data_IF_768880125872
#
_entry.id   IF_768880125872
#
_cell.length_a   1.000
_cell.length_b   1.000
_cell.length_c   1.000
_cell.angle_alpha   90.00
_cell.angle_beta   90.00
_cell.angle_gamma   90.00
#
_symmetry.space_group_name_H-M   'P 1'
#
loop_
_entity.id
_entity.type
_entity.pdbx_description
1 polymer ?
#
# COMPACT_ATOMS: atom_id res chain seq x y z
N UNK A 1 -34.74 2.51 -14.65
CA UNK A 1 -33.67 1.72 -15.15
C UNK A 1 -32.42 2.82 -15.03
N UNK A 2 -31.47 1.18 -14.91
CA UNK A 2 -30.25 1.57 -14.58
C UNK A 2 -29.49 1.76 -15.69
N UNK A 3 -28.98 2.37 -16.16
CA UNK A 3 -28.60 3.03 -17.78
C UNK A 3 -26.47 3.37 -17.54
N UNK A 4 -25.94 2.16 -18.03
CA UNK A 4 -24.51 2.19 -17.72
C UNK A 4 -24.39 2.65 -18.97
N UNK A 5 -24.68 3.17 -19.89
CA UNK A 5 -24.02 3.88 -21.17
C UNK A 5 -23.52 5.36 -21.44
N UNK A 6 -23.79 5.78 -19.92
CA UNK A 6 -23.55 7.37 -20.25
C UNK A 6 -22.13 6.42 -20.08
N UNK A 7 -21.00 7.12 -20.75
CA UNK A 7 -19.38 7.31 -20.84
C UNK A 7 -19.84 9.02 -20.28
N UNK A 8 -19.38 9.11 -18.82
CA UNK A 8 -18.96 10.19 -18.40
C UNK A 8 -17.46 10.39 -18.58
N UNK A 9 -16.92 10.37 -19.79
CA UNK A 9 -15.29 10.38 -20.38
C UNK A 9 -14.48 11.49 -19.40
N UNK A 10 -15.33 12.41 -19.02
CA UNK A 10 -14.88 13.78 -17.99
C UNK A 10 -14.44 13.16 -16.75
N UNK A 11 -15.18 12.02 -16.30
CA UNK A 11 -14.71 11.79 -14.86
C UNK A 11 -13.24 10.65 -15.12
N UNK A 12 -12.89 10.18 -15.78
CA UNK A 12 -12.21 9.21 -16.38
C UNK A 12 -10.91 9.85 -17.06
N UNK A 13 -10.17 10.56 -16.33
CA UNK A 13 -8.60 11.26 -16.79
C UNK A 13 -8.45 12.61 -17.60
N UNK A 14 -8.44 13.56 -17.20
CA UNK A 14 -7.99 15.01 -18.17
C UNK A 14 -6.57 15.07 -18.16
N UNK A 15 -5.98 14.85 -19.05
CA UNK A 15 -4.01 14.88 -19.23
C UNK A 15 -3.61 16.02 -19.04
N UNK A 16 -4.06 16.95 -18.12
CA UNK A 16 -3.33 17.95 -17.62
C UNK A 16 -3.02 18.70 -16.63
N UNK A 17 -4.55 17.40 -15.73
CA UNK A 17 -4.54 17.79 -14.07
C UNK A 17 -3.97 16.74 -13.29
N UNK A 18 -3.31 16.92 -12.64
CA UNK A 18 -2.75 16.36 -11.30
C UNK A 18 -3.48 15.03 -10.84
N UNK A 19 -2.62 13.88 -10.30
CA UNK A 19 -3.56 13.06 -9.40
C UNK A 19 -4.53 13.03 -8.87
N UNK A 20 -5.76 12.78 -9.40
CA UNK A 20 -7.18 12.64 -8.40
C UNK A 20 -6.79 11.85 -7.66
N UNK A 21 -7.31 11.69 -6.50
CA UNK A 21 -7.20 11.71 -5.50
C UNK A 21 -8.43 10.40 -5.14
N UNK A 22 -7.67 8.91 -4.92
CA UNK A 22 -9.00 7.85 -5.07
C UNK A 22 -9.48 7.42 -3.90
N UNK A 23 -10.18 6.46 -3.51
CA UNK A 23 -10.27 5.98 -2.12
C UNK A 23 -9.31 5.27 -1.67
N UNK A 24 -7.84 4.85 -2.57
CA UNK A 24 -6.83 4.60 -2.11
C UNK A 24 -6.00 5.76 -2.86
N UNK A 25 -4.89 6.25 -1.55
CA UNK A 25 -3.87 7.27 -2.09
C UNK A 25 -3.30 7.03 -2.93
N UNK A 26 -2.72 5.55 -3.36
CA UNK A 26 -1.69 5.24 -4.68
C UNK A 26 -2.80 4.64 -5.75
N UNK A 27 -3.87 4.55 -5.61
CA UNK A 27 -4.01 4.33 -6.70
C UNK A 27 -4.27 2.76 -7.08
N UNK A 28 -4.49 1.97 -5.82
CA UNK A 28 -4.57 0.85 -5.52
C UNK A 28 -6.12 0.07 -4.83
N UNK A 29 -6.28 -1.13 -5.79
CA UNK A 29 -7.62 -1.53 -5.20
C UNK A 29 -7.22 -2.16 -3.53
N UNK A 30 -8.28 -1.11 -2.70
CA UNK A 30 -8.40 -1.63 -1.31
C UNK A 30 -8.72 -3.19 -1.01
N UNK A 31 -9.54 -3.18 -1.50
CA UNK A 31 -10.62 -5.03 -1.36
C UNK A 31 -8.98 -5.97 -1.90
N UNK A 32 -8.25 -5.69 -2.59
CA UNK A 32 -7.61 -6.63 -2.85
C UNK A 32 -5.90 -6.63 -1.73
N UNK A 33 -6.06 -6.15 -1.14
CA UNK A 33 -5.09 -5.63 -0.25
C UNK A 33 -5.54 -5.50 1.40
N UNK A 34 -6.37 -6.07 1.27
CA UNK A 34 -6.86 -5.73 2.85
C UNK A 34 -6.45 -7.99 3.27
N UNK A 35 -6.35 -7.45 4.94
CA UNK A 35 -6.18 -8.68 5.16
C UNK A 35 -7.36 -9.03 5.46
N UNK A 36 -8.16 -10.46 5.14
CA UNK A 36 -9.11 -11.27 5.19
C UNK A 36 -9.13 -11.88 5.95
N UNK A 37 -10.43 -11.81 6.93
CA UNK A 37 -10.42 -13.45 8.27
C UNK A 37 -10.79 -14.75 7.92
N UNK A 38 -11.40 -14.82 6.65
CA UNK A 38 -11.66 -15.71 5.48
C UNK A 38 -10.32 -16.68 5.39
N UNK A 39 -9.29 -15.76 4.90
CA UNK A 39 -7.80 -16.57 4.59
C UNK A 39 -7.03 -16.60 5.57
N UNK A 40 -6.95 -15.57 6.57
CA UNK A 40 -6.62 -15.60 7.96
C UNK A 40 -7.13 -17.25 8.39
N UNK A 41 -8.28 -17.86 8.64
CA UNK A 41 -8.92 -19.09 9.22
C UNK A 41 -8.46 -19.72 8.38
N UNK A 42 -8.27 -19.79 7.27
CA UNK A 42 -8.41 -20.68 6.11
C UNK A 42 -6.71 -21.32 6.48
N UNK A 43 -5.99 -20.34 7.40
CA UNK A 43 -4.49 -20.25 7.07
C UNK A 43 -3.42 -19.89 6.50
N UNK A 44 -3.72 -19.20 5.20
CA UNK A 44 -2.80 -18.52 3.93
C UNK A 44 -3.62 -17.26 3.66
N UNK A 45 -2.82 -16.44 3.25
CA UNK A 45 -3.29 -15.40 2.68
C UNK A 45 -2.08 -15.30 1.03
N UNK A 46 -3.01 -15.24 -0.10
CA UNK A 46 -2.05 -15.62 -1.09
C UNK A 46 -1.63 -14.28 -1.31
N UNK A 47 -2.14 -13.11 -1.21
CA UNK A 47 -1.42 -11.73 -1.71
C UNK A 47 -1.07 -10.35 -0.98
N UNK A 48 -0.18 -9.37 -1.56
CA UNK A 48 0.37 -8.82 -0.98
C UNK A 48 -0.48 -8.02 -0.17
N UNK A 49 -0.37 -7.11 0.71
CA UNK A 49 -1.15 -6.59 1.95
C UNK A 49 -0.74 -5.18 2.03
N UNK A 50 -1.66 -4.29 1.89
CA UNK A 50 -1.58 -3.05 1.63
C UNK A 50 -1.27 -2.70 2.95
N UNK A 51 -0.27 -1.44 2.80
CA UNK A 51 -0.30 -0.56 4.33
C UNK A 51 0.56 0.68 3.83
N UNK A 52 0.24 1.66 4.87
CA UNK A 52 0.51 2.89 4.78
C UNK A 52 1.94 3.44 5.87
N UNK A 53 2.41 4.26 5.25
CA UNK A 53 3.22 5.09 6.19
C UNK A 53 2.93 6.55 6.09
N UNK A 54 3.38 7.62 6.96
CA UNK A 54 3.51 8.90 7.34
C UNK A 54 3.75 9.82 6.04
N UNK A 55 4.50 9.57 5.40
CA UNK A 55 4.87 9.93 3.83
C UNK A 55 5.35 9.73 2.64
N UNK A 56 4.96 9.92 1.46
CA UNK A 56 5.34 9.61 0.15
C UNK A 56 6.09 10.51 -0.32
N UNK A 57 6.80 9.99 -1.30
CA UNK A 57 7.50 11.05 -2.65
C UNK A 57 6.60 11.24 -3.55
N UNK A 58 6.76 12.51 -4.23
CA UNK A 58 6.22 12.92 -5.34
C UNK A 58 6.91 11.62 -6.59
N UNK A 59 5.79 10.78 -6.56
CA UNK A 59 6.29 9.77 -7.41
C UNK A 59 5.80 8.31 -7.06
N UNK A 60 5.37 7.67 -8.00
CA UNK A 60 5.21 6.48 -8.12
C UNK A 60 5.59 5.25 -8.73
N UNK A 61 5.51 3.86 -8.34
CA UNK A 61 6.03 2.73 -8.85
C UNK A 61 4.81 1.78 -9.23
N UNK A 62 4.66 0.92 -10.60
CA UNK A 62 3.60 0.20 -10.65
C UNK A 62 3.46 -0.64 -9.77
N UNK A 63 2.15 -1.17 -9.47
CA UNK A 63 0.76 -0.70 -10.30
C UNK A 63 0.12 0.78 -9.68
N UNK A 64 0.75 1.11 -9.03
CA UNK A 64 0.32 2.32 -8.23
C UNK A 64 0.53 3.19 -9.65
N UNK A 65 -0.62 4.13 -9.21
CA UNK A 65 -0.96 5.12 -10.67
C UNK A 65 -1.12 6.90 -10.40
N UNK A 66 -1.15 6.85 -9.06
CA UNK A 66 -0.82 8.17 -8.24
C UNK A 66 0.34 8.38 -7.57
N UNK A 67 0.24 9.69 -7.26
CA UNK A 67 1.66 9.96 -6.58
C UNK A 67 1.69 10.47 -5.06
N UNK A 68 2.29 10.99 -4.38
CA UNK A 68 2.77 11.38 -2.91
C UNK A 68 2.08 12.85 -3.28
N UNK A 69 1.77 14.02 -2.24
CA UNK A 69 1.86 15.64 -2.46
C UNK A 69 3.41 15.92 -3.34
N UNK A 70 2.65 16.83 -3.99
CA UNK A 70 3.74 17.46 -4.90
C UNK A 70 4.10 18.40 -4.04
N UNK A 71 6.13 18.56 -4.39
CA UNK A 71 7.09 19.00 -4.34
C UNK A 71 7.99 17.95 -2.90
N UNK A 72 7.28 17.02 -2.65
CA UNK A 72 7.97 16.25 -1.43
C UNK A 72 8.77 15.07 -2.80
N UNK A 73 10.40 16.22 -2.98
CA UNK A 73 11.05 15.13 -3.71
C UNK A 73 12.53 14.35 -2.86
N UNK A 74 12.36 13.81 -1.87
CA UNK A 74 13.19 13.27 -1.01
C UNK A 74 13.46 12.18 -1.37
N UNK A 75 14.42 11.41 -2.04
CA UNK A 75 14.80 10.40 -2.20
C UNK A 75 14.95 8.67 -1.40
N UNK A 76 15.02 9.20 -0.12
CA UNK A 76 14.95 8.43 1.42
C UNK A 76 13.52 8.24 1.39
N UNK A 77 12.88 9.02 1.15
CA UNK A 77 11.26 8.54 1.24
C UNK A 77 10.34 7.89 -0.09
N UNK A 78 9.87 6.49 0.29
CA UNK A 78 9.19 5.72 -0.50
C UNK A 78 8.00 6.06 -1.06
N UNK A 79 8.19 6.22 -2.65
CA UNK A 79 7.24 6.41 -3.43
C UNK A 79 6.01 5.70 -2.92
N UNK A 80 4.98 6.03 -3.38
CA UNK A 80 3.56 4.93 -3.41
C UNK A 80 3.88 3.50 -4.18
N UNK A 81 3.21 2.49 -4.42
CA UNK A 81 3.49 1.01 -4.78
C UNK A 81 4.83 0.82 -4.91
N UNK A 82 5.67 1.37 -3.79
CA UNK A 82 7.07 0.25 -3.23
C UNK A 82 6.51 -0.88 -2.24
N UNK A 83 7.23 -2.11 -3.04
CA UNK A 83 6.83 -3.24 -2.16
C UNK A 83 7.99 -3.76 -1.13
N UNK A 84 8.05 -3.66 -0.08
CA UNK A 84 8.27 -4.63 1.01
C UNK A 84 7.89 -5.88 1.30
N UNK A 85 9.14 -6.56 1.83
CA UNK A 85 8.80 -7.95 2.23
C UNK A 85 9.24 -8.01 3.83
N UNK A 86 8.45 -8.73 4.57
CA UNK A 86 9.34 -9.04 5.78
C UNK A 86 10.84 -10.66 5.01
N UNK A 87 11.57 -10.31 6.01
CA UNK A 87 13.18 -10.54 5.64
C UNK A 87 13.02 -12.45 5.96
N UNK A 88 13.00 -12.98 4.94
CA UNK A 88 13.15 -13.87 5.19
C UNK A 88 13.85 -14.73 6.53
N UNK A 89 14.66 -13.99 7.14
CA UNK A 89 15.48 -14.63 8.47
C UNK A 89 14.58 -14.41 9.51
N UNK A 90 13.91 -13.45 9.38
CA UNK A 90 12.95 -12.84 10.52
C UNK A 90 12.27 -13.94 11.31
N UNK A 91 12.77 -14.46 12.73
CA UNK A 91 12.52 -15.12 13.64
C UNK A 91 10.62 -15.31 13.40
N UNK A 92 9.95 -16.54 13.23
CA UNK A 92 8.78 -16.31 13.34
C UNK A 92 8.34 -17.62 14.71
N UNK A 93 9.31 -17.80 15.74
CA UNK A 93 9.06 -18.66 16.39
C UNK A 93 8.20 -18.67 17.53
N UNK A 94 8.09 -17.40 17.98
CA UNK A 94 7.48 -16.82 19.05
C UNK A 94 5.75 -16.08 18.79
N UNK A 95 5.44 -16.24 17.26
CA UNK A 95 4.55 -15.90 16.62
C UNK A 95 3.53 -17.02 16.85
N UNK A 96 1.94 -16.72 17.28
CA UNK A 96 0.82 -17.59 16.99
C UNK A 96 -0.34 -17.25 16.17
N UNK A 97 -1.22 -17.95 15.75
CA UNK A 97 -2.66 -17.70 15.60
C UNK A 97 -2.43 -17.28 14.52
N UNK A 98 -3.44 -15.69 14.31
CA UNK A 98 -3.78 -15.07 13.28
C UNK A 98 -2.70 -14.44 12.67
N UNK A 99 -1.80 -13.45 13.87
CA UNK A 99 -0.31 -13.12 13.63
C UNK A 99 0.62 -13.92 12.45
N UNK A 100 0.71 -15.46 12.78
CA UNK A 100 1.50 -16.11 12.63
C UNK A 100 1.40 -16.53 10.67
N UNK A 101 -0.15 -16.36 10.84
CA UNK A 101 -0.60 -16.71 9.37
C UNK A 101 -0.30 -15.00 8.72
N UNK A 102 -0.30 -13.98 9.03
CA UNK A 102 -0.22 -12.80 8.46
C UNK A 102 1.24 -12.84 8.02
N UNK A 103 2.09 -12.94 9.15
CA UNK A 103 3.68 -13.03 9.19
C UNK A 103 4.02 -14.09 8.27
N UNK A 104 3.47 -14.85 7.61
CA UNK A 104 3.99 -15.73 6.97
C UNK A 104 3.44 -15.28 5.62
N UNK A 105 2.39 -14.94 4.77
CA UNK A 105 2.24 -13.85 4.18
C UNK A 105 3.65 -12.64 3.58
N UNK A 106 3.40 -11.81 4.72
CA UNK A 106 4.31 -11.00 5.39
C UNK A 106 5.91 -11.21 4.07
N UNK A 107 6.48 -12.71 4.63
CA UNK A 107 7.41 -12.97 3.95
C UNK A 107 7.36 -13.66 2.60
N UNK A 108 6.27 -13.97 2.03
CA UNK A 108 5.99 -14.68 0.89
C UNK A 108 5.67 -13.80 -0.33
N UNK A 109 4.80 -13.28 0.05
CA UNK A 109 4.06 -12.18 -0.88
C UNK A 109 4.53 -10.46 -0.81
N UNK A 110 4.67 -10.26 0.65
CA UNK A 110 5.13 -9.28 1.15
C UNK A 110 3.80 -8.11 1.18
N UNK A 111 4.17 -6.80 0.80
CA UNK A 111 3.09 -5.72 1.04
C UNK A 111 3.57 -4.59 0.47
N UNK A 112 2.34 -3.59 -0.34
CA UNK A 112 2.64 -2.43 -1.13
C UNK A 112 2.39 -1.25 -0.57
N UNK A 113 3.19 -0.02 -0.53
CA UNK A 113 2.63 1.16 0.14
C UNK A 113 1.56 1.64 -0.45
N UNK A 114 0.44 1.76 0.07
CA UNK A 114 -1.07 2.14 -0.57
C UNK A 114 -0.99 3.66 -0.16
N UNK A 115 -0.97 4.15 1.02
CA UNK A 115 -1.66 5.33 1.27
C UNK A 115 -0.68 6.08 2.45
N UNK A 116 -1.33 7.18 2.62
CA UNK A 116 -0.44 8.26 3.64
C UNK A 116 -1.04 7.94 5.40
N UNK A 117 -0.71 7.62 6.31
CA UNK A 117 -1.34 7.10 7.32
C UNK A 117 0.29 6.52 8.57
N UNK A 118 -0.79 6.12 9.69
CA UNK A 118 0.34 5.70 10.53
C UNK A 118 1.18 4.52 10.06
N UNK A 119 2.37 4.62 10.59
CA UNK A 119 3.48 3.84 9.89
C UNK A 119 3.35 2.58 10.22
N UNK A 120 4.12 1.45 9.23
CA UNK A 120 3.68 0.15 8.95
C UNK A 120 2.23 -0.04 9.15
N UNK A 121 1.35 0.68 9.27
CA UNK A 121 0.06 0.08 9.66
C UNK A 121 -0.64 -0.82 8.55
N UNK A 122 -1.28 -1.86 8.64
CA UNK A 122 -2.00 -2.84 8.17
C UNK A 122 -3.47 -2.85 8.15
N UNK A 123 -4.66 -2.76 7.25
CA UNK A 123 -5.53 -3.04 7.08
C UNK A 123 -6.56 -3.76 7.03
N UNK A 124 -7.36 -4.94 7.83
CA UNK A 124 -7.83 -5.96 8.12
C UNK A 124 -9.44 -5.66 7.87
N UNK A 125 -10.12 -6.36 7.49
CA UNK A 125 -11.50 -6.44 7.05
C UNK A 125 -12.38 -6.39 8.35
N UNK A 126 -13.52 -5.34 8.95
CA UNK A 126 -13.98 -5.64 9.47
C UNK A 126 -15.09 -7.19 9.63
N UNK A 127 -14.38 -7.66 11.03
CA UNK A 127 -15.25 -9.20 11.81
C UNK A 127 -14.93 -8.83 13.29
N UNK A 128 -15.72 -9.41 13.70
CA UNK A 128 -16.04 -9.95 15.28
C UNK A 128 -15.60 -11.24 15.88
N UNK A 129 -14.80 -12.21 14.77
CA UNK A 129 -14.00 -13.39 15.13
C UNK A 129 -12.34 -13.14 15.29
N UNK A 130 -12.16 -11.60 15.04
CA UNK A 130 -10.26 -11.32 14.96
C UNK A 130 -9.75 -11.74 16.53
N UNK A 131 -9.34 -12.76 16.66
CA UNK A 131 -8.17 -12.71 18.39
C UNK A 131 -7.10 -11.36 18.27
N UNK A 132 -7.73 -10.62 19.38
CA UNK A 132 -7.32 -9.07 19.20
C UNK A 132 -5.66 -9.60 20.24
N UNK A 133 -5.63 -10.25 20.72
CA UNK A 133 -4.63 -11.01 21.66
C UNK A 133 -3.72 -11.53 20.34
N UNK A 134 -3.93 -11.83 19.67
CA UNK A 134 -3.39 -12.66 18.50
C UNK A 134 -2.64 -11.51 17.64
N UNK A 135 -3.56 -10.67 17.41
CA UNK A 135 -3.21 -9.26 16.38
C UNK A 135 -2.23 -8.48 17.12
N UNK A 136 -2.65 -8.16 18.57
CA UNK A 136 -1.33 -7.24 18.69
C UNK A 136 0.43 -7.92 19.01
N UNK A 137 0.40 -9.31 18.67
CA UNK A 137 1.87 -9.40 18.21
C UNK A 137 2.45 -9.15 16.78
N UNK A 138 2.13 -8.34 16.19
CA UNK A 138 2.19 -7.72 14.98
C UNK A 138 3.03 -6.53 15.69
N UNK A 139 2.85 -6.09 16.30
CA UNK A 139 3.23 -4.75 16.74
C UNK A 139 4.72 -4.47 17.21
N UNK A 140 4.82 -6.18 17.43
CA UNK A 140 6.72 -6.47 17.76
C UNK A 140 7.49 -6.61 17.05
N UNK A 141 6.83 -6.70 15.50
CA UNK A 141 7.74 -6.76 14.69
C UNK A 141 8.56 -5.04 14.04
N UNK A 142 10.13 -5.18 14.09
CA UNK A 142 10.07 -3.93 13.99
C UNK A 142 10.52 -3.31 12.37
N UNK A 143 10.75 -2.58 11.57
CA UNK A 143 10.44 -1.71 10.70
C UNK A 143 11.58 -2.52 10.01
N UNK A 144 12.63 -2.42 10.57
CA UNK A 144 14.36 -3.22 10.13
C UNK A 144 13.97 -4.92 9.72
N UNK A 145 12.96 -5.12 10.34
CA UNK A 145 12.74 -6.60 9.58
C UNK A 145 12.13 -6.96 8.40
N UNK A 146 11.74 -5.71 7.54
CA UNK A 146 11.66 -5.48 6.63
C UNK A 146 12.78 -4.86 5.32
N UNK A 147 12.54 -5.68 4.11
CA UNK A 147 13.27 -5.51 3.35
C UNK A 147 12.62 -4.81 1.66
N UNK A 148 13.61 -4.37 0.94
CA UNK A 148 12.68 -3.37 -0.62
C UNK A 148 13.10 -4.88 -1.35
N UNK A 149 11.44 -4.90 -2.38
CA UNK A 149 11.79 -6.56 -2.67
C UNK A 149 12.18 -6.51 -4.32
N UNK A 150 12.48 -5.47 -4.68
CA UNK A 150 13.56 -4.93 -5.35
C UNK A 150 12.86 -3.68 -5.67
N UNK A 151 13.82 -2.61 -6.16
CA UNK A 151 13.08 -1.10 -7.26
C UNK A 151 12.64 -1.58 -8.22
N UNK A 152 11.84 -1.26 -8.61
CA UNK A 152 11.26 -0.99 -10.49
C UNK A 152 11.82 -0.19 -10.45
N UNK A 153 13.00 -0.09 -11.90
CA UNK A 153 13.76 0.72 -12.47
C UNK A 153 13.17 1.79 -13.06
N UNK A 154 12.04 2.80 -12.74
CA UNK A 154 11.19 3.53 -13.15
C UNK A 154 9.63 3.78 -12.25
N UNK A 155 10.81 4.95 -11.42
CA UNK A 155 9.51 5.87 -10.75
C UNK A 155 8.52 6.63 -11.66
N UNK A 156 7.95 6.52 -11.57
CA UNK A 156 6.93 8.03 -12.22
C UNK A 156 6.71 9.28 -11.69
N UNK A 157 7.21 10.48 -12.36
CA UNK A 157 7.51 11.44 -10.63
C UNK A 157 5.91 12.32 -11.22
N UNK A 158 5.21 12.87 -10.47
CA UNK A 158 4.17 14.05 -10.38
C UNK A 158 4.71 15.47 -11.57
N UNK A 159 3.82 15.64 -12.04
CA UNK A 159 4.02 16.90 -13.07
C UNK A 159 4.12 18.05 -12.26
N UNK A 160 5.34 18.74 -11.97
CA UNK A 160 5.10 20.42 -11.19
C UNK A 160 4.79 21.53 -12.35
N UNK A 161 4.05 22.15 -12.48
CA UNK A 161 3.79 23.06 -13.48
C UNK A 161 4.96 23.76 -13.22
N UNK A 162 6.09 24.29 -14.00
CA UNK A 162 6.78 25.76 -13.19
C UNK A 162 5.88 26.90 -13.71
N UNK A 163 6.01 27.63 -12.70
CA UNK A 163 5.42 28.80 -12.71
C UNK A 163 6.15 30.03 -13.14
N UNK A 164 6.22 29.69 -14.67
CA UNK A 164 6.84 31.18 -15.69
C UNK A 164 5.70 31.50 -16.30
N UNK A 165 5.38 32.16 -15.69
CA UNK A 165 4.51 33.60 -16.35
C UNK A 165 5.54 34.26 -16.79
N UNK A 166 6.04 33.78 -17.95
CA UNK A 166 6.59 34.66 -18.76
C UNK A 166 5.63 36.02 -19.18
N UNK A 167 5.83 37.33 -18.50
CA UNK A 167 4.58 38.31 -19.33
C UNK A 167 6.20 39.15 -19.83
#
# INVERSE_FOLDING_TARGET
MFDLNQRNASMFRHPSLTSVTSADAAGLSIYAGLVKYSEVAAGNITHAIRFTLQSAQNGYIAPAKHFGPSGNKDLTIMPYGTRVRLKASFDLSNFYGHSLVILKALKKYGMIFADQGSNWFLTREPNDNWNSNDLSQLKRVPSTAFEIVRRVSTVTRGFTPSNSRDV
#
